data_IF_934325917795
#
_entry.id   IF_934325917795
#
_cell.length_a   1.000
_cell.length_b   1.000
_cell.length_c   1.000
_cell.angle_alpha   90.00
_cell.angle_beta   90.00
_cell.angle_gamma   90.00
#
_symmetry.space_group_name_H-M   'P 1'
#
loop_
_entity.id
_entity.type
_entity.pdbx_description
1 polymer ?
#
# COMPACT_ATOMS: atom_id res chain seq x y z
N UNK A 1 14.08 8.47 -10.62
CA UNK A 1 13.23 8.59 -9.51
C UNK A 1 12.12 7.19 -9.23
N UNK A 2 13.03 6.06 -8.78
CA UNK A 2 12.20 5.12 -8.27
C UNK A 2 11.73 4.83 -7.67
N UNK A 3 10.32 5.26 -7.65
CA UNK A 3 9.71 5.10 -6.31
C UNK A 3 9.76 3.67 -5.44
N UNK A 4 10.21 3.67 -4.46
CA UNK A 4 10.62 2.36 -4.11
C UNK A 4 8.85 1.64 -3.29
N UNK A 5 8.11 0.70 -4.61
CA UNK A 5 6.67 0.73 -3.87
C UNK A 5 6.82 -0.34 -3.29
N UNK A 6 6.77 -0.05 -1.90
CA UNK A 6 7.02 -1.10 -0.92
C UNK A 6 5.36 -1.67 -0.72
N UNK A 7 4.40 -1.11 -1.71
CA UNK A 7 2.83 -1.81 -1.13
C UNK A 7 2.41 -2.54 -2.39
N UNK A 8 3.23 -2.70 -3.67
CA UNK A 8 3.18 -3.19 -5.05
C UNK A 8 2.75 -4.67 -4.76
N UNK A 9 2.21 -5.48 -5.02
CA UNK A 9 1.11 -6.85 -5.36
C UNK A 9 1.48 -7.66 -3.58
N UNK A 10 1.28 -6.05 -2.86
CA UNK A 10 1.01 -6.84 -1.07
C UNK A 10 -0.26 -6.39 -0.65
N UNK A 11 -1.36 -6.46 -1.55
CA UNK A 11 -2.92 -6.93 -0.77
C UNK A 11 -2.81 -7.86 -0.14
N UNK A 12 -3.67 -7.69 1.13
CA UNK A 12 -3.87 -7.84 2.47
C UNK A 12 -2.77 -8.34 3.04
N UNK A 13 -1.21 -8.17 2.45
CA UNK A 13 -0.29 -8.30 3.49
C UNK A 13 0.26 -7.17 4.13
N UNK A 14 1.21 -7.36 5.83
CA UNK A 14 1.19 -5.87 6.43
C UNK A 14 2.01 -4.89 5.97
N UNK A 15 1.89 -4.12 6.11
CA UNK A 15 2.89 -2.87 5.76
C UNK A 15 4.33 -3.03 6.65
N UNK A 16 5.25 -3.30 5.47
CA UNK A 16 6.75 -2.99 5.34
C UNK A 16 7.34 -1.97 6.72
N UNK A 17 6.58 -0.77 7.27
CA UNK A 17 6.70 0.28 8.36
C UNK A 17 7.50 -0.57 9.64
N UNK A 18 8.02 -0.96 10.25
CA UNK A 18 8.06 -1.17 11.36
C UNK A 18 7.43 -0.82 12.60
N UNK A 19 6.82 0.31 12.44
CA UNK A 19 5.75 0.84 13.47
C UNK A 19 4.43 0.71 12.84
N UNK A 20 4.30 0.08 11.92
CA UNK A 20 2.36 -0.13 11.43
C UNK A 20 1.96 -1.28 10.55
N UNK A 21 1.53 -2.22 11.72
CA UNK A 21 0.68 -3.28 11.34
C UNK A 21 -0.41 -3.42 10.81
N UNK A 22 -0.90 -2.47 10.00
CA UNK A 22 -2.32 -2.42 9.14
C UNK A 22 -1.97 -2.88 7.95
N UNK A 23 -2.83 -4.31 7.30
CA UNK A 23 -2.72 -4.20 5.67
C UNK A 23 -2.73 -3.45 4.70
N UNK A 24 -2.08 -3.24 3.93
CA UNK A 24 -2.15 -2.77 2.64
C UNK A 24 -3.54 -3.23 1.82
N UNK A 25 -4.58 -2.11 1.46
CA UNK A 25 -5.40 -1.75 0.83
C UNK A 25 -5.12 -1.42 -1.13
N UNK A 26 -6.07 -2.44 -1.28
CA UNK A 26 -6.25 -1.79 -3.05
C UNK A 26 -7.48 -0.99 -3.11
N UNK A 27 -7.47 0.15 -3.96
CA UNK A 27 -8.73 0.98 -3.82
C UNK A 27 -8.21 0.91 -6.00
N UNK A 28 -9.68 1.24 -6.52
CA UNK A 28 -9.82 0.89 -7.84
C UNK A 28 -10.18 2.57 -7.98
N UNK A 29 -9.39 3.34 -8.72
CA UNK A 29 -9.91 4.40 -9.29
C UNK A 29 -9.93 4.91 -10.99
N UNK A 30 -10.77 4.90 -11.58
CA UNK A 30 -11.07 5.12 -12.96
C UNK A 30 -10.29 4.17 -13.28
N UNK A 31 -10.50 2.54 -13.15
CA UNK A 31 -10.20 1.85 -13.24
C UNK A 31 -8.68 1.23 -13.61
N UNK A 32 -7.89 1.96 -12.44
CA UNK A 32 -7.15 1.82 -12.11
C UNK A 32 -6.19 1.33 -10.63
N UNK A 33 -5.60 0.37 -10.23
CA UNK A 33 -5.37 0.06 -9.12
C UNK A 33 -4.50 0.43 -8.75
N UNK A 34 -4.90 0.99 -7.67
CA UNK A 34 -3.76 1.93 -6.33
C UNK A 34 -3.54 0.94 -5.16
N UNK A 35 -2.59 0.38 -4.32
CA UNK A 35 -2.25 0.07 -3.40
C UNK A 35 -1.71 1.06 -2.08
N UNK A 36 -2.09 1.08 -1.18
CA UNK A 36 -1.55 1.96 -0.14
C UNK A 36 -1.66 1.44 1.30
N UNK A 37 -1.06 1.81 2.11
CA UNK A 37 -0.98 1.37 3.60
C UNK A 37 -1.93 2.81 4.33
N UNK A 38 -3.24 2.76 4.25
CA UNK A 38 -4.43 3.30 5.35
C UNK A 38 -3.83 4.26 6.63
N UNK A 39 -2.37 3.22 7.08
CA UNK A 39 -2.13 4.64 8.30
C UNK A 39 -0.70 5.27 7.92
N UNK A 40 0.18 5.01 7.07
CA UNK A 40 0.88 5.92 6.64
C UNK A 40 1.19 6.40 5.57
N UNK A 41 0.41 6.11 4.51
CA UNK A 41 -0.26 6.90 3.41
C UNK A 41 -1.42 7.70 3.92
N UNK A 42 -1.73 8.91 3.74
CA UNK A 42 -2.84 9.76 4.00
C UNK A 42 -2.73 10.62 3.04
#
# INVERSE_FOLDING_TARGET
FSHNFQVYGREGEPCLSEVCDASIKRIVQSGRSTFYCPNCQR
#
